data_IF_878188697859
#
_entry.id   IF_878188697859
#
_cell.length_a   1.000
_cell.length_b   1.000
_cell.length_c   1.000
_cell.angle_alpha   90.00
_cell.angle_beta   90.00
_cell.angle_gamma   90.00
#
_symmetry.space_group_name_H-M   'P 1'
#
loop_
_entity.id
_entity.type
_entity.pdbx_description
1 polymer ?
#
# COMPACT_ATOMS: atom_id res chain seq x y z
N UNK A 1 34.23 -27.77 1.91
CA UNK A 1 33.68 -26.98 1.15
C UNK A 1 31.97 -26.94 1.68
N UNK A 2 32.05 -25.44 1.72
CA UNK A 2 30.99 -24.94 2.38
C UNK A 2 29.60 -25.12 1.98
N UNK A 3 28.81 -26.03 2.58
CA UNK A 3 27.16 -26.01 2.15
C UNK A 3 26.63 -24.75 1.81
N UNK A 4 26.04 -24.48 0.01
CA UNK A 4 25.82 -23.40 -0.16
C UNK A 4 24.64 -23.21 0.57
N UNK A 5 23.72 -24.12 0.54
CA UNK A 5 22.11 -23.82 1.25
C UNK A 5 22.01 -23.33 2.43
N UNK A 6 23.74 -23.90 3.35
CA UNK A 6 23.57 -23.25 4.93
C UNK A 6 24.09 -21.58 4.89
N UNK A 7 24.53 -21.11 3.80
CA UNK A 7 25.09 -19.70 3.82
C UNK A 7 23.89 -18.66 3.27
N UNK A 8 23.11 -19.65 2.71
CA UNK A 8 21.69 -19.41 2.04
C UNK A 8 20.66 -19.14 3.41
N UNK A 9 20.67 -19.64 3.88
CA UNK A 9 19.44 -19.27 4.82
C UNK A 9 19.95 -19.15 6.14
N UNK A 10 21.53 -18.65 6.57
CA UNK A 10 21.87 -17.73 7.31
C UNK A 10 21.90 -16.55 7.01
N UNK A 11 21.46 -16.00 5.36
CA UNK A 11 21.43 -14.88 4.90
C UNK A 11 20.46 -14.49 4.68
N UNK A 12 18.92 -15.00 4.60
CA UNK A 12 17.41 -15.10 5.05
C UNK A 12 17.22 -14.92 6.38
N UNK A 13 17.62 -15.23 7.50
CA UNK A 13 17.81 -15.03 8.90
C UNK A 13 18.20 -13.82 9.36
N UNK A 14 19.30 -12.86 8.42
CA UNK A 14 19.57 -11.81 8.80
C UNK A 14 18.84 -11.14 8.00
N UNK A 15 18.38 -11.24 7.02
CA UNK A 15 17.90 -10.22 6.18
C UNK A 15 15.96 -10.58 6.94
N UNK A 16 15.83 -11.53 7.88
CA UNK A 16 14.59 -11.34 8.33
C UNK A 16 14.51 -10.76 9.94
N UNK A 17 15.83 -10.75 9.89
CA UNK A 17 16.16 -9.84 11.58
C UNK A 17 16.47 -8.21 11.43
N UNK A 18 16.92 -7.99 10.30
CA UNK A 18 16.79 -6.33 9.65
C UNK A 18 15.51 -6.10 9.39
N UNK A 19 14.22 -7.20 8.82
CA UNK A 19 13.44 -6.72 8.44
C UNK A 19 12.15 -5.89 9.78
N UNK A 20 13.10 -7.68 10.89
CA UNK A 20 11.73 -7.06 12.17
C UNK A 20 12.55 -5.68 12.98
N UNK A 21 13.60 -5.50 13.03
CA UNK A 21 14.31 -4.69 13.55
C UNK A 21 13.83 -2.93 12.78
N UNK A 22 13.70 -3.21 11.23
CA UNK A 22 12.88 -1.66 10.78
C UNK A 22 11.27 -1.78 11.09
N UNK A 23 10.62 -3.27 11.44
CA UNK A 23 9.25 -3.09 11.57
C UNK A 23 8.73 -2.21 13.22
N UNK A 24 10.06 -2.60 14.37
CA UNK A 24 10.04 -2.56 15.31
C UNK A 24 10.09 -0.90 15.73
N UNK A 25 10.92 -0.52 14.75
CA UNK A 25 11.48 1.32 14.34
C UNK A 25 9.94 1.76 14.23
N UNK A 26 9.10 1.41 13.35
CA UNK A 26 8.44 2.11 12.05
C UNK A 26 6.92 1.69 12.31
N UNK A 27 6.66 0.79 13.37
CA UNK A 27 5.66 0.10 13.55
C UNK A 27 4.66 1.54 14.61
N UNK A 28 3.88 2.19 13.39
CA UNK A 28 2.82 3.05 13.88
C UNK A 28 1.38 2.68 13.25
N UNK A 29 0.78 2.31 14.14
CA UNK A 29 -0.78 2.07 13.18
C UNK A 29 -2.05 3.07 13.88
N UNK A 30 -3.05 3.51 13.03
CA UNK A 30 -4.31 3.93 13.66
C UNK A 30 -4.55 3.09 14.72
N UNK A 31 -5.02 3.74 15.84
CA UNK A 31 -5.82 3.69 16.70
C UNK A 31 -7.24 3.42 16.33
N UNK A 32 -7.79 2.91 16.57
CA UNK A 32 -9.60 2.75 16.14
C UNK A 32 -10.16 2.74 17.92
N UNK A 33 -10.63 4.25 17.70
CA UNK A 33 -11.55 3.97 18.91
C UNK A 33 -12.96 4.09 18.68
N UNK A 34 -14.19 3.45 18.90
CA UNK A 34 -15.34 3.62 19.06
C UNK A 34 -15.58 3.89 17.29
N UNK A 35 -14.66 3.13 16.50
CA UNK A 35 -15.06 2.70 14.57
C UNK A 35 -14.65 4.24 14.36
N UNK A 36 -13.31 4.87 14.76
CA UNK A 36 -12.90 5.91 14.26
C UNK A 36 -11.60 6.07 14.84
N UNK A 37 -10.70 6.71 13.78
CA UNK A 37 -9.18 6.75 14.16
C UNK A 37 -9.44 8.10 15.60
N UNK A 38 -8.35 7.71 16.60
CA UNK A 38 -8.43 8.63 17.36
C UNK A 38 -7.95 9.50 16.98
N UNK A 39 -9.20 10.68 17.48
CA UNK A 39 -8.67 12.44 16.76
C UNK A 39 -8.87 12.55 15.87
N UNK A 40 -9.68 11.90 14.70
CA UNK A 40 -10.08 12.44 13.37
C UNK A 40 -11.27 12.16 12.91
N UNK A 41 -12.28 12.35 12.44
CA UNK A 41 -13.51 11.37 12.00
C UNK A 41 -13.79 10.88 10.68
N UNK A 42 -12.60 10.00 11.32
CA UNK A 42 -12.60 9.00 9.98
C UNK A 42 -12.73 7.47 10.63
N UNK A 43 -13.83 6.89 9.52
CA UNK A 43 -14.22 5.64 9.91
C UNK A 43 -13.60 4.33 9.62
N UNK A 44 -13.71 3.07 10.36
CA UNK A 44 -12.96 2.33 10.37
C UNK A 44 -13.66 1.62 8.77
N UNK A 45 -14.79 2.10 8.17
CA UNK A 45 -14.99 1.66 7.01
C UNK A 45 -14.23 2.55 6.03
N UNK A 46 -14.55 4.14 6.04
CA UNK A 46 -13.95 4.56 5.15
C UNK A 46 -12.55 4.63 5.13
N UNK A 47 -11.83 3.80 6.26
CA UNK A 47 -10.42 3.50 5.90
C UNK A 47 -10.18 2.37 4.89
N UNK A 48 -11.37 1.01 5.38
CA UNK A 48 -10.95 0.05 4.66
C UNK A 48 -11.31 -0.02 3.37
N UNK A 49 -12.65 1.03 2.74
CA UNK A 49 -12.86 1.33 1.43
C UNK A 49 -12.11 2.51 0.77
N UNK A 50 -10.81 3.05 1.62
CA UNK A 50 -9.51 3.86 1.09
C UNK A 50 -8.52 2.65 0.52
N UNK A 51 -8.74 1.50 0.92
CA UNK A 51 -7.45 0.58 0.70
C UNK A 51 -7.79 -0.45 -0.54
N UNK A 52 -9.23 -0.58 -0.03
CA UNK A 52 -9.35 -1.26 -1.33
C UNK A 52 -9.42 -0.38 -2.97
N UNK A 53 -9.41 0.88 -2.31
CA UNK A 53 -9.87 1.67 -3.56
C UNK A 53 -7.95 1.67 -4.34
N UNK A 54 -6.91 1.76 -3.22
CA UNK A 54 -6.06 1.71 -3.18
C UNK A 54 -5.23 0.92 -3.94
N UNK A 55 -6.05 -0.34 -3.60
CA UNK A 55 -5.58 -1.89 -4.21
C UNK A 55 -6.20 -1.94 -5.83
N UNK A 56 -7.47 -0.95 -6.27
CA UNK A 56 -7.87 -0.91 -7.19
C UNK A 56 -6.95 -0.04 -8.33
N UNK A 57 -6.38 1.42 -8.23
CA UNK A 57 -5.41 2.04 -8.55
C UNK A 57 -3.92 1.15 -8.81
N UNK A 58 -3.80 0.80 -7.73
CA UNK A 58 -2.64 0.19 -8.05
C UNK A 58 -2.47 -1.15 -9.23
N UNK A 59 -3.67 -1.95 -9.42
CA UNK A 59 -3.87 -3.02 -10.06
C UNK A 59 -3.85 -2.11 -11.58
N UNK A 60 -4.44 -1.08 -11.35
CA UNK A 60 -4.63 -0.06 -12.56
C UNK A 60 -3.60 0.55 -13.68
N UNK A 61 -2.40 0.99 -12.31
CA UNK A 61 -1.48 1.41 -13.29
C UNK A 61 -0.17 0.09 -12.98
N UNK A 62 -0.61 -1.12 -12.65
CA UNK A 62 0.28 -2.10 -12.32
C UNK A 62 1.36 -2.12 -12.00
N UNK A 63 1.19 -1.74 -10.86
CA UNK A 63 2.15 -1.60 -9.79
C UNK A 63 2.38 -3.15 -9.09
N UNK A 64 3.42 -3.56 -8.52
CA UNK A 64 3.73 -4.24 -8.31
C UNK A 64 2.84 -4.43 -6.76
N UNK A 65 3.04 -5.65 -5.73
CA UNK A 65 1.83 -5.64 -4.95
C UNK A 65 3.05 -5.36 -3.41
N UNK A 66 4.45 -5.14 -3.59
CA UNK A 66 5.30 -4.57 -2.79
C UNK A 66 5.01 -3.17 -2.63
N UNK A 67 4.53 -2.28 -3.54
CA UNK A 67 4.21 -1.06 -4.07
C UNK A 67 3.33 -0.27 -3.15
N UNK A 68 2.19 -1.35 -3.65
CA UNK A 68 1.05 -1.29 -2.85
C UNK A 68 0.98 -1.20 -1.27
N UNK A 69 1.31 -2.60 -1.00
CA UNK A 69 1.60 -2.71 0.78
C UNK A 69 2.18 -1.67 1.23
N UNK A 70 3.61 -0.95 0.93
CA UNK A 70 4.42 0.20 1.18
C UNK A 70 3.50 1.73 1.61
N UNK A 71 3.02 1.57 0.28
CA UNK A 71 1.55 2.32 -0.03
C UNK A 71 0.56 2.54 1.20
N UNK A 72 0.04 1.53 1.63
CA UNK A 72 -0.66 0.99 2.56
C UNK A 72 -0.41 1.44 3.82
N UNK A 73 1.14 1.31 4.01
CA UNK A 73 1.84 1.59 5.56
C UNK A 73 2.42 3.04 5.48
N UNK A 74 2.96 3.80 4.40
CA UNK A 74 3.16 5.21 4.39
C UNK A 74 1.30 6.00 5.04
N UNK A 75 0.32 5.57 4.51
CA UNK A 75 -1.18 6.23 4.54
C UNK A 75 -1.37 5.60 6.06
N UNK A 76 -0.79 4.54 6.89
CA UNK A 76 -1.36 4.48 8.19
C UNK A 76 -0.43 4.85 9.23
N UNK A 77 0.72 5.06 8.97
CA UNK A 77 2.00 5.47 9.60
C UNK A 77 1.53 7.11 9.73
N UNK A 78 1.00 7.78 8.30
CA UNK A 78 0.71 9.00 8.33
C UNK A 78 -0.31 9.37 9.20
N UNK A 79 -1.86 8.45 8.71
CA UNK A 79 -2.91 8.79 9.93
C UNK A 79 -2.64 8.61 11.06
N UNK A 80 -1.81 7.71 11.56
CA UNK A 80 -1.33 7.86 13.48
C UNK A 80 -0.61 9.05 13.79
N UNK A 81 -0.17 9.77 12.70
CA UNK A 81 0.81 11.14 13.37
C UNK A 81 -0.14 12.55 13.05
N UNK A 82 -0.60 12.31 12.04
CA UNK A 82 -2.08 13.49 11.78
C UNK A 82 -2.99 13.23 12.05
N UNK A 83 -3.58 14.43 12.61
CA UNK A 83 -5.02 14.23 11.95
C UNK A 83 -6.09 14.61 11.21
N UNK A 84 -5.97 14.23 10.14
CA UNK A 84 -6.54 14.24 9.13
C UNK A 84 -8.22 14.39 8.98
N UNK A 85 -8.70 15.17 8.25
CA UNK A 85 -10.30 15.41 7.78
C UNK A 85 -10.46 14.46 7.06
N UNK A 86 -11.93 13.63 6.72
CA UNK A 86 -11.98 12.92 5.61
C UNK A 86 -12.03 13.20 4.39
N UNK A 87 -12.01 14.56 4.17
CA UNK A 87 -12.05 15.31 2.79
C UNK A 87 -10.58 15.18 2.18
N UNK A 88 -9.85 14.98 2.38
CA UNK A 88 -8.67 14.81 2.03
C UNK A 88 -7.73 13.46 2.31
N UNK A 89 -8.67 12.18 3.21
CA UNK A 89 -8.42 10.73 2.97
C UNK A 89 -7.79 10.73 1.35
N UNK A 90 -8.34 10.60 0.55
CA UNK A 90 -8.24 10.65 -1.04
C UNK A 90 -7.02 11.23 -1.47
N UNK A 91 -7.13 11.93 -1.07
CA UNK A 91 -5.79 12.93 -1.62
C UNK A 91 -4.60 12.41 -0.96
N UNK A 92 -4.18 12.11 0.43
CA UNK A 92 -3.29 11.23 1.25
C UNK A 92 -2.97 9.66 0.75
N UNK A 93 -3.94 9.11 0.38
CA UNK A 93 -4.00 7.98 0.40
C UNK A 93 -3.39 7.90 -1.35
N UNK A 94 -3.36 7.96 -2.31
CA UNK A 94 -3.16 7.79 -3.66
C UNK A 94 -1.69 8.84 -3.71
N UNK A 95 -1.63 9.91 -2.70
CA UNK A 95 -0.01 10.54 -2.36
C UNK A 95 0.94 9.59 -2.14
N UNK A 96 0.12 8.55 -0.62
CA UNK A 96 0.93 7.75 -0.59
C UNK A 96 1.20 6.83 -1.37
N UNK A 97 0.85 6.18 -2.53
CA UNK A 97 0.69 5.21 -3.11
C UNK A 97 2.04 5.79 -4.38
N UNK A 98 1.83 6.67 -4.50
CA UNK A 98 2.82 7.57 -5.70
C UNK A 98 4.32 7.43 -4.73
N UNK A 99 4.15 7.65 -3.83
CA UNK A 99 5.77 7.70 -3.16
C UNK A 99 6.34 6.34 -2.93
N UNK A 100 5.60 5.40 -2.44
CA UNK A 100 5.28 3.72 -2.60
C UNK A 100 6.03 3.57 -3.96
N UNK A 101 5.54 3.92 -5.37
CA UNK A 101 5.85 3.74 -6.16
C UNK A 101 7.00 4.09 -7.09
N UNK A 102 7.52 5.37 -6.48
CA UNK A 102 8.64 6.13 -6.58
C UNK A 102 10.09 5.51 -6.14
N UNK A 103 9.64 4.82 -4.84
CA UNK A 103 10.19 4.08 -4.34
C UNK A 103 10.92 2.80 -4.94
N UNK A 104 9.79 1.72 -5.25
CA UNK A 104 9.59 0.59 -5.06
C UNK A 104 9.96 -0.07 -7.32
N UNK A 105 8.93 0.76 -7.65
CA UNK A 105 8.70 1.11 -9.49
C UNK A 105 9.81 1.73 -10.14
N UNK A 106 10.21 1.51 -11.20
CA UNK A 106 11.14 2.23 -12.30
C UNK A 106 10.67 3.45 -13.00
N UNK A 107 11.44 4.36 -12.84
CA UNK A 107 10.67 5.19 -13.55
C UNK A 107 9.35 5.28 -14.95
N UNK A 108 10.08 4.49 -15.98
CA UNK A 108 9.05 3.99 -17.06
C UNK A 108 7.53 3.83 -16.23
N UNK A 109 7.54 2.66 -15.25
CA UNK A 109 6.00 2.28 -14.65
C UNK A 109 5.72 3.46 -14.41
N UNK A 110 5.89 4.48 -13.33
CA UNK A 110 5.15 5.96 -12.92
C UNK A 110 4.72 6.71 -14.06
N UNK A 111 5.62 7.22 -14.91
CA UNK A 111 4.83 7.87 -15.92
C UNK A 111 4.44 9.04 -15.36
N UNK A 112 4.17 10.53 -15.76
CA UNK A 112 3.69 11.79 -15.39
C UNK A 112 3.03 11.73 -14.50
N UNK A 113 3.05 12.38 -12.98
CA UNK A 113 1.94 12.81 -12.30
C UNK A 113 1.03 12.78 -13.07
N UNK A 114 0.70 13.92 -13.81
CA UNK A 114 -0.29 13.84 -14.47
C UNK A 114 -1.39 13.17 -15.44
N UNK A 115 -0.82 12.17 -15.80
CA UNK A 115 -1.28 11.27 -16.20
C UNK A 115 -1.89 10.03 -14.94
N UNK A 116 -1.27 9.37 -13.95
CA UNK A 116 -1.73 8.88 -13.01
C UNK A 116 -2.84 9.59 -12.09
N UNK A 117 -2.71 10.93 -12.20
CA UNK A 117 -4.28 12.33 -11.91
C UNK A 117 -5.32 11.39 -12.55
N UNK A 118 -4.82 11.59 -14.55
CA UNK A 118 -6.13 11.69 -15.31
C UNK A 118 -6.53 10.31 -15.29
N UNK A 119 -6.11 8.83 -15.07
CA UNK A 119 -5.92 7.70 -14.76
C UNK A 119 -6.77 7.14 -13.68
N UNK A 120 -6.45 8.08 -12.17
CA UNK A 120 -6.82 7.59 -11.56
C UNK A 120 -8.92 8.08 -11.20
N UNK A 121 -9.25 9.21 -12.33
CA UNK A 121 -10.38 9.39 -12.04
C UNK A 121 -10.63 10.41 -10.65
N UNK A 122 -9.21 10.97 -10.63
CA UNK A 122 -9.33 12.01 -9.39
C UNK A 122 -9.04 13.53 -9.84
N UNK A 123 -10.04 14.27 -8.68
CA UNK A 123 -9.98 15.96 -8.95
C UNK A 123 -8.97 16.65 -8.65
N UNK A 124 -7.86 15.98 -8.35
CA UNK A 124 -6.99 16.78 -7.71
C UNK A 124 -5.68 17.21 -8.84
N UNK A 125 -5.21 18.49 -8.26
CA UNK A 125 -4.54 18.91 -9.41
C UNK A 125 -3.01 18.74 -8.68
N UNK A 126 -1.78 18.68 -9.82
CA UNK A 126 -0.90 17.87 -9.53
C UNK A 126 0.38 19.06 -8.74
N UNK A 127 -0.53 20.24 -8.18
CA UNK A 127 -0.26 20.97 -6.84
C UNK A 127 -0.13 20.61 -5.83
N UNK A 128 -1.38 19.93 -5.26
CA UNK A 128 -2.13 19.85 -4.34
C UNK A 128 -1.34 17.80 -4.04
N UNK A 129 -0.99 17.43 -4.78
CA UNK A 129 -0.53 16.12 -5.05
C UNK A 129 1.04 16.39 -4.38
N UNK A 130 2.04 17.47 -4.77
CA UNK A 130 3.06 17.58 -4.79
C UNK A 130 3.11 18.50 -3.22
N UNK A 131 2.18 19.18 -2.57
CA UNK A 131 1.95 19.64 -1.77
C UNK A 131 1.51 18.63 -0.60
N UNK A 132 0.98 17.64 -1.00
CA UNK A 132 0.43 16.09 -0.04
C UNK A 132 1.71 15.46 0.69
N UNK A 133 3.19 15.22 -1.05
CA UNK A 133 4.14 14.87 -0.87
C UNK A 133 5.07 15.40 -0.19
N UNK A 134 5.07 16.57 -0.13
CA UNK A 134 6.01 17.20 1.21
C UNK A 134 5.62 17.10 2.53
N UNK A 135 4.47 17.22 2.56
CA UNK A 135 3.31 17.29 4.17
C UNK A 135 3.96 15.47 4.85
N UNK A 136 3.90 14.77 3.28
CA UNK A 136 3.92 12.96 4.20
C UNK A 136 5.57 12.96 4.23
N UNK A 137 6.31 13.10 3.83
CA UNK A 137 7.47 13.78 3.47
C UNK A 137 8.27 14.75 5.24
N UNK A 138 7.55 15.31 5.40
CA UNK A 138 8.53 15.80 6.44
C UNK A 138 7.44 15.30 7.82
N UNK A 139 6.11 14.97 8.12
CA UNK A 139 5.90 14.37 9.09
C UNK A 139 6.47 12.92 8.99
N UNK A 140 6.89 12.33 8.29
CA UNK A 140 7.32 10.99 8.21
C UNK A 140 8.52 10.81 8.71
N UNK A 141 9.34 12.08 8.85
CA UNK A 141 10.98 12.58 8.85
C UNK A 141 11.48 11.69 7.70
N UNK A 142 11.24 11.88 6.22
CA UNK A 142 11.59 10.90 5.02
C UNK A 142 12.19 9.61 5.50
N UNK A 143 11.58 9.23 6.40
CA UNK A 143 11.62 7.43 6.83
C UNK A 143 10.42 6.83 6.06
N UNK A 144 10.59 6.25 4.57
CA UNK A 144 9.01 5.90 4.44
C UNK A 144 9.39 4.30 3.97
N UNK A 145 10.92 3.75 4.24
CA UNK A 145 11.60 2.45 3.69
C UNK A 145 10.62 1.70 5.27
N UNK A 146 9.42 1.00 5.42
CA UNK A 146 9.16 0.17 6.52
C UNK A 146 8.97 -1.03 5.84
N UNK A 147 9.35 -2.76 6.69
CA UNK A 147 9.28 -3.29 6.30
C UNK A 147 7.81 -3.60 6.60
N UNK A 148 7.42 -4.01 5.25
CA UNK A 148 5.79 -4.77 4.92
C UNK A 148 5.10 -6.09 5.38
N UNK A 149 3.79 -6.51 5.53
CA UNK A 149 3.58 -7.73 5.30
C UNK A 149 4.17 -8.82 4.08
N UNK A 150 4.19 -7.98 3.11
CA UNK A 150 4.37 -8.62 1.84
C UNK A 150 6.07 -9.17 1.70
N UNK A 151 7.02 -8.21 2.68
CA UNK A 151 8.07 -8.66 2.74
C UNK A 151 8.94 -10.18 3.26
N UNK A 152 7.75 -9.12 4.70
CA UNK A 152 7.59 -10.73 4.87
C UNK A 152 7.08 -12.36 4.82
N UNK A 153 6.38 -12.22 3.86
CA UNK A 153 6.01 -13.18 2.75
C UNK A 153 6.83 -13.85 2.28
N UNK A 154 7.24 -13.10 1.31
CA UNK A 154 8.81 -13.22 0.63
C UNK A 154 9.79 -13.93 1.41
N UNK A 155 9.99 -13.40 2.73
CA UNK A 155 11.23 -13.52 3.71
C UNK A 155 10.99 -15.58 3.68
N UNK A 156 9.71 -15.57 4.30
CA UNK A 156 9.39 -16.98 5.08
C UNK A 156 9.38 -17.68 3.79
N UNK A 157 8.65 -17.35 2.69
CA UNK A 157 8.37 -17.77 1.44
C UNK A 157 10.31 -18.76 0.97
N UNK A 158 10.67 -17.98 1.16
CA UNK A 158 12.73 -18.51 0.56
C UNK A 158 12.92 -18.94 2.05
N UNK A 159 12.49 -18.72 3.43
CA UNK A 159 13.31 -19.84 4.36
C UNK A 159 12.47 -20.88 4.12
N UNK A 160 11.45 -21.58 4.00
CA UNK A 160 10.66 -22.37 3.71
C UNK A 160 11.47 -23.13 2.26
N UNK A 161 11.46 -22.85 1.53
CA UNK A 161 12.14 -23.29 0.07
C UNK A 161 13.66 -23.41 0.52
N UNK A 162 14.19 -22.76 1.46
CA UNK A 162 15.53 -23.32 1.91
C UNK A 162 15.78 -24.07 2.54
N UNK A 163 15.27 -23.98 3.72
CA UNK A 163 15.17 -25.06 5.12
C UNK A 163 14.43 -26.10 4.92
N UNK A 164 13.28 -26.38 3.84
CA UNK A 164 12.82 -27.41 3.62
C UNK A 164 12.87 -28.28 2.12
N UNK A 165 13.24 -28.10 1.31
CA UNK A 165 13.34 -28.62 0.30
C UNK A 165 11.94 -30.08 -0.57
N UNK A 166 12.00 -30.54 0.64
CA UNK A 166 11.26 -31.81 0.57
C UNK A 166 9.73 -31.65 0.44
N UNK A 167 9.85 -30.31 1.29
CA UNK A 167 8.08 -29.31 0.84
C UNK A 167 7.55 -29.22 -0.04
N UNK A 168 8.61 -28.27 -1.29
CA UNK A 168 8.64 -27.86 -2.30
C UNK A 168 7.31 -28.72 -3.27
N UNK A 169 7.41 -30.10 -3.38
CA UNK A 169 6.42 -30.82 -3.80
C UNK A 169 5.58 -31.02 -4.02
N UNK A 170 5.05 -31.11 -2.06
CA UNK A 170 4.03 -31.04 -1.52
C UNK A 170 2.84 -29.58 -1.49
N UNK A 171 3.68 -28.60 -1.53
CA UNK A 171 3.33 -27.27 -1.70
C UNK A 171 2.73 -27.10 -3.05
N UNK A 172 3.75 -27.58 -4.14
CA UNK A 172 3.31 -27.39 -5.34
C UNK A 172 2.17 -28.58 -5.85
N UNK A 173 1.07 -28.36 -5.52
CA UNK A 173 -0.10 -29.32 -5.95
C UNK A 173 -0.25 -30.10 -7.42
N UNK A 174 0.23 -31.02 -7.76
CA UNK A 174 -0.48 -31.75 -8.58
C UNK A 174 -0.47 -31.61 -9.78
N UNK A 175 0.54 -30.98 -10.67
CA UNK A 175 0.72 -31.53 -12.00
C UNK A 175 1.77 -30.59 -12.73
N UNK A 176 2.41 -31.00 -13.16
CA UNK A 176 3.29 -30.76 -14.24
C UNK A 176 3.06 -29.27 -14.36
N UNK A 177 3.77 -28.47 -14.22
CA UNK A 177 3.79 -26.72 -14.71
C UNK A 177 3.23 -26.18 -14.12
N UNK A 178 2.72 -25.56 -12.95
CA UNK A 178 3.11 -24.47 -12.15
C UNK A 178 4.33 -23.95 -11.57
N UNK A 179 4.66 -22.69 -12.00
CA UNK A 179 5.52 -22.03 -11.81
C UNK A 179 5.92 -22.07 -10.31
N UNK A 180 7.25 -21.84 -9.78
CA UNK A 180 7.61 -21.88 -8.65
C UNK A 180 7.34 -20.61 -7.41
N UNK A 181 6.24 -19.92 -8.40
CA UNK A 181 6.25 -18.27 -7.68
C UNK A 181 4.35 -18.07 -7.36
N UNK A 182 3.70 -19.49 -7.63
CA UNK A 182 2.42 -19.39 -7.26
C UNK A 182 1.82 -19.40 -6.25
N UNK A 183 2.99 -19.61 -4.65
CA UNK A 183 2.31 -19.92 -3.52
C UNK A 183 2.41 -18.61 -2.89
N UNK A 184 3.68 -17.89 -3.50
CA UNK A 184 4.36 -16.49 -2.74
C UNK A 184 2.77 -15.64 -3.55
N UNK A 185 2.36 -16.09 -4.45
CA UNK A 185 1.35 -14.81 -4.96
C UNK A 185 0.11 -15.14 -4.56
N UNK A 186 -0.04 -16.26 -4.19
CA UNK A 186 -1.29 -16.43 -3.01
C UNK A 186 -1.28 -16.13 -2.14
N UNK A 187 -0.55 -16.06 -1.54
CA UNK A 187 -0.21 -15.45 0.16
C UNK A 187 -0.27 -13.87 0.06
N UNK A 188 0.47 -13.62 -1.08
CA UNK A 188 0.91 -12.09 -0.77
C UNK A 188 -1.06 -11.39 -1.24
N UNK A 189 -1.61 -11.92 -2.17
CA UNK A 189 -3.15 -11.44 -2.25
C UNK A 189 -3.70 -11.36 -0.86
N UNK A 190 -3.65 -13.09 -0.38
CA UNK A 190 -4.60 -12.99 0.90
C UNK A 190 -3.95 -11.85 1.92
N UNK A 191 -2.38 -11.64 2.00
CA UNK A 191 -1.90 -10.56 2.75
C UNK A 191 -2.62 -9.08 2.62
N UNK A 192 -2.64 -9.15 0.96
CA UNK A 192 -3.55 -7.53 0.57
C UNK A 192 -4.52 -7.38 0.79
N UNK A 193 -5.32 -8.52 0.78
CA UNK A 193 -6.81 -8.40 1.11
C UNK A 193 -6.97 -8.88 2.85
N UNK A 194 -6.04 -8.66 3.70
CA UNK A 194 -6.03 -8.43 5.01
C UNK A 194 -5.56 -7.44 5.50
N UNK A 195 -4.92 -6.60 4.62
CA UNK A 195 -4.46 -5.07 4.51
C UNK A 195 -5.39 -4.59 4.85
N UNK A 196 -7.06 -4.43 4.37
CA UNK A 196 -7.92 -4.07 3.91
C UNK A 196 -8.49 -4.12 5.31
N UNK A 197 -8.50 -5.17 6.16
CA UNK A 197 -9.17 -5.10 7.94
C UNK A 197 -8.53 -4.14 9.27
N UNK A 198 -9.09 -3.18 8.96
CA UNK A 198 -8.70 -2.22 10.15
C UNK A 198 -8.01 -3.33 11.88
N UNK A 199 -9.18 -4.66 11.42
CA UNK A 199 -7.83 -5.01 13.08
C UNK A 199 -6.95 -5.86 12.84
N UNK A 200 -7.22 -6.32 11.40
CA UNK A 200 -6.02 -6.76 11.54
C UNK A 200 -4.39 -6.16 11.37
N UNK A 201 -4.87 -5.02 11.13
CA UNK A 201 -3.63 -4.11 11.83
C UNK A 201 -3.07 -3.72 12.62
N UNK A 202 -3.49 -4.08 14.04
CA UNK A 202 -2.86 -4.05 15.01
C UNK A 202 -1.88 -5.22 15.57
N UNK A 203 -1.89 -5.97 14.86
CA UNK A 203 -0.91 -7.26 14.80
C UNK A 203 0.43 -6.37 13.50
N UNK A 204 1.76 -7.08 14.27
CA UNK A 204 2.92 -6.93 13.54
C UNK A 204 2.45 -7.39 12.22
N UNK A 205 3.05 -7.18 10.81
CA UNK A 205 3.14 -7.52 9.36
C UNK A 205 3.90 -8.82 9.42
N UNK A 206 4.91 -8.51 10.78
CA UNK A 206 5.57 -10.08 10.44
C UNK A 206 4.45 -11.22 11.30
N UNK A 207 3.53 -10.77 12.49
CA UNK A 207 2.71 -11.90 12.75
C UNK A 207 1.65 -12.10 11.93
N UNK A 208 1.14 -11.19 11.22
CA UNK A 208 0.30 -11.49 10.18
C UNK A 208 0.67 -12.69 8.90
N UNK A 209 1.61 -12.22 7.83
CA UNK A 209 2.59 -12.85 7.37
C UNK A 209 2.39 -14.34 7.75
N UNK A 210 3.15 -14.51 8.92
CA UNK A 210 3.21 -15.47 9.64
C UNK A 210 1.91 -16.49 9.99
N UNK A 211 0.83 -15.83 10.30
CA UNK A 211 -0.72 -16.43 10.37
C UNK A 211 -0.75 -17.01 8.90
N UNK A 212 -1.04 -16.63 8.19
CA UNK A 212 -1.78 -16.65 7.01
C UNK A 212 -0.86 -18.04 6.45
N UNK A 213 0.56 -18.01 6.03
CA UNK A 213 1.30 -18.95 6.00
C UNK A 213 0.88 -20.20 6.79
N UNK A 214 0.72 -19.47 7.99
CA UNK A 214 0.62 -21.33 9.23
C UNK A 214 -1.08 -21.81 8.66
N UNK A 215 -1.83 -21.15 8.52
CA UNK A 215 -3.28 -21.58 7.95
C UNK A 215 -3.26 -22.46 6.46
N UNK A 216 -1.92 -22.04 5.90
CA UNK A 216 -2.16 -22.65 4.28
C UNK A 216 -1.23 -23.90 4.57
N UNK A 217 0.11 -23.59 5.48
CA UNK A 217 1.02 -25.16 6.17
C UNK A 217 0.34 -26.35 6.67
N UNK A 218 -1.06 -25.66 7.81
CA UNK A 218 -1.90 -26.47 8.33
C UNK A 218 -2.63 -27.33 7.46
N UNK A 219 -2.89 -26.59 6.42
CA UNK A 219 -3.96 -27.80 5.10
C UNK A 219 -2.57 -28.91 4.14
N UNK A 220 -1.32 -28.13 3.97
CA UNK A 220 -0.60 -28.72 2.89
C UNK A 220 0.06 -29.65 3.94
N UNK A 221 0.87 -29.20 4.74
CA UNK A 221 1.93 -30.45 5.20
C UNK A 221 1.87 -30.90 6.45
N UNK A 222 1.67 -32.72 6.50
CA UNK A 222 1.32 -33.34 8.21
C UNK A 222 2.61 -32.65 9.16
N UNK A 223 4.00 -32.15 8.43
CA UNK A 223 5.03 -31.81 9.48
C UNK A 223 4.72 -30.55 10.15
N UNK A 224 3.66 -29.53 9.64
CA UNK A 224 3.59 -28.22 9.71
C UNK A 224 3.82 -27.61 11.24
N UNK A 225 3.72 -28.22 12.01
CA UNK A 225 4.28 -27.37 13.74
C UNK A 225 5.66 -27.49 13.49
N UNK A 226 6.44 -28.49 12.71
CA UNK A 226 7.80 -28.55 12.73
C UNK A 226 8.21 -27.09 12.47
N UNK A 227 7.98 -26.86 11.19
CA UNK A 227 8.36 -25.90 10.43
C UNK A 227 7.82 -24.59 10.99
N UNK A 228 6.40 -24.40 11.67
CA UNK A 228 5.70 -23.28 11.87
C UNK A 228 6.61 -22.71 13.18
N UNK A 229 7.17 -23.74 14.62
CA UNK A 229 7.92 -23.45 15.84
C UNK A 229 9.29 -22.81 15.43
N UNK A 230 9.79 -22.94 14.05
CA UNK A 230 11.18 -22.88 13.61
C UNK A 230 11.10 -21.45 13.09
N UNK A 231 10.13 -21.25 12.30
CA UNK A 231 9.41 -19.89 12.18
C UNK A 231 8.95 -18.79 12.75
N UNK A 232 8.69 -19.04 14.00
CA UNK A 232 8.13 -18.78 15.13
C UNK A 232 9.38 -17.95 15.81
N UNK A 233 9.94 -18.99 16.48
CA UNK A 233 11.42 -18.51 16.92
C UNK A 233 12.23 -17.54 16.43
N UNK A 234 12.39 -17.95 14.73
CA UNK A 234 13.30 -17.15 13.92
C UNK A 234 12.18 -15.71 13.93
N UNK A 235 11.24 -15.67 14.42
CA UNK A 235 10.44 -14.36 14.28
C UNK A 235 10.36 -13.46 15.46
N UNK A 236 10.66 -13.78 16.50
CA UNK A 236 10.38 -13.51 18.05
C UNK A 236 9.35 -13.23 17.62
N UNK A 237 7.93 -13.76 17.60
CA UNK A 237 7.09 -13.61 17.98
C UNK A 237 6.04 -14.19 18.74
N UNK A 238 5.72 -13.76 20.26
CA UNK A 238 4.84 -14.24 21.11
C UNK A 238 3.43 -15.18 20.64
N UNK A 239 3.82 -16.32 21.47
CA UNK A 239 3.01 -17.28 21.06
C UNK A 239 1.33 -16.78 21.54
N UNK A 240 0.98 -15.89 22.37
CA UNK A 240 -0.26 -15.64 22.32
C UNK A 240 -0.71 -14.41 21.40
N UNK A 241 -0.18 -13.60 21.45
CA UNK A 241 -0.48 -12.59 20.05
C UNK A 241 -0.51 -13.33 18.69
N UNK A 242 0.08 -14.85 18.95
CA UNK A 242 -0.07 -15.21 17.32
C UNK A 242 -1.10 -15.91 17.38
N UNK A 243 -1.60 -16.60 18.25
CA UNK A 243 -2.45 -17.25 18.37
C UNK A 243 -3.91 -16.37 17.83
N UNK A 244 -3.90 -15.15 18.87
CA UNK A 244 -5.21 -14.09 17.88
C UNK A 244 -4.92 -13.71 17.04
N UNK A 245 -3.76 -13.45 16.54
CA UNK A 245 -3.86 -12.93 14.92
C UNK A 245 -4.38 -13.91 14.08
N UNK A 246 -4.07 -15.29 14.14
CA UNK A 246 -4.21 -16.21 13.50
C UNK A 246 -5.45 -16.52 13.57
N UNK A 247 -6.59 -16.76 14.16
CA UNK A 247 -7.98 -16.90 14.58
C UNK A 247 -8.63 -15.75 14.23
N UNK A 248 -8.23 -14.41 14.14
CA UNK A 248 -8.80 -13.26 13.54
C UNK A 248 -8.26 -13.02 11.73
N UNK A 249 -7.68 -14.28 11.79
CA UNK A 249 -7.31 -13.85 9.51
C UNK A 249 -7.97 -15.15 9.53
N UNK A 250 -7.95 -16.17 10.38
CA UNK A 250 -8.94 -17.52 9.59
C UNK A 250 -10.45 -16.78 9.53
N UNK A 251 -11.07 -16.58 10.28
CA UNK A 251 -12.38 -15.66 9.86
C UNK A 251 -12.53 -14.66 9.44
N UNK A 252 -11.60 -13.69 9.33
CA UNK A 252 -11.65 -12.84 8.04
C UNK A 252 -11.34 -13.50 6.90
N UNK A 253 -10.94 -14.72 6.51
CA UNK A 253 -10.61 -14.91 4.81
C UNK A 253 -11.80 -15.77 4.77
N UNK A 254 -12.41 -16.57 6.01
CA UNK A 254 -13.98 -17.08 5.75
C UNK A 254 -14.57 -16.24 5.26
N UNK A 255 -15.42 -15.34 5.66
CA UNK A 255 -16.09 -13.78 5.67
C UNK A 255 -16.08 -13.60 4.22
N UNK A 256 -14.66 -13.47 3.78
CA UNK A 256 -14.27 -13.11 2.83
C UNK A 256 -14.92 -14.31 1.49
N UNK A 257 -14.69 -15.23 1.66
CA UNK A 257 -14.93 -16.82 0.84
C UNK A 257 -16.38 -16.63 0.29
N UNK A 258 -17.56 -16.48 1.77
CA UNK A 258 -18.15 -16.57 1.91
C UNK A 258 -19.13 -15.70 1.23
N UNK A 259 -18.38 -14.30 0.86
CA UNK A 259 -18.68 -13.01 0.62
C UNK A 259 -18.76 -12.96 -1.15
N UNK A 260 -18.03 -13.95 -1.89
CA UNK A 260 -18.07 -14.31 -3.18
C UNK A 260 -19.00 -15.25 -4.00
N UNK A 261 -20.22 -15.17 -5.01
CA UNK A 261 -21.46 -16.11 -5.07
C UNK A 261 -20.90 -17.34 -5.22
N UNK A 262 -21.38 -18.33 -4.61
CA UNK A 262 -21.30 -19.96 -4.31
C UNK A 262 -20.92 -20.54 -5.59
N UNK A 263 -21.20 -19.72 -6.73
CA UNK A 263 -20.89 -20.46 -8.53
C UNK A 263 -20.17 -19.75 -9.20
N UNK A 264 -19.38 -19.02 -8.78
CA UNK A 264 -18.13 -18.60 -10.01
C UNK A 264 -17.24 -19.31 -9.80
N UNK A 265 -17.53 -20.38 -11.26
CA UNK A 265 -16.63 -21.05 -11.56
C UNK A 265 -15.55 -19.86 -12.41
N UNK A 266 -14.44 -19.88 -10.98
CA UNK A 266 -12.90 -19.23 -12.12
C UNK A 266 -12.76 -20.13 -13.09
N UNK A 267 -12.95 -20.21 -13.86
CA UNK A 267 -12.03 -20.42 -15.44
C UNK A 267 -10.68 -19.49 -15.19
N UNK A 268 -9.69 -21.08 -14.61
CA UNK A 268 -8.39 -20.19 -14.53
C UNK A 268 -7.65 -20.00 -15.97
N UNK A 269 -8.48 -18.49 -16.47
CA UNK A 269 -7.46 -17.99 -17.63
C UNK A 269 -5.81 -17.81 -17.83
N UNK A 270 -5.20 -18.83 -18.13
CA UNK A 270 -3.75 -19.12 -17.94
C UNK A 270 -3.16 -17.82 -19.24
N UNK A 271 -4.01 -17.29 -20.18
CA UNK A 271 -3.58 -16.21 -21.10
C UNK A 271 -3.23 -14.89 -20.10
N UNK A 272 -3.47 -14.78 -18.67
CA UNK A 272 -3.26 -13.64 -18.48
C UNK A 272 -1.97 -13.46 -18.05
N UNK A 273 -1.33 -14.24 -17.80
CA UNK A 273 0.12 -14.70 -17.14
C UNK A 273 1.36 -14.25 -18.28
N UNK A 274 0.59 -14.84 -19.45
CA UNK A 274 1.81 -14.95 -20.54
C UNK A 274 1.60 -13.89 -21.10
N UNK A 275 0.83 -12.72 -20.66
CA UNK A 275 1.23 -10.93 -20.82
C UNK A 275 2.22 -10.34 -20.15
N UNK A 276 1.96 -10.44 -18.35
CA UNK A 276 2.95 -10.24 -17.74
C UNK A 276 4.20 -10.13 -17.63
N UNK A 277 4.27 -11.63 -18.42
CA UNK A 277 5.97 -12.59 -18.66
C UNK A 277 6.24 -11.59 -20.25
N UNK A 278 5.54 -11.69 -21.28
CA UNK A 278 6.12 -11.03 -22.16
C UNK A 278 6.51 -9.53 -22.43
N UNK A 279 5.66 -8.92 -21.16
CA UNK A 279 5.82 -7.66 -21.06
C UNK A 279 7.28 -7.09 -20.43
N UNK A 280 7.85 -8.74 -19.89
CA UNK A 280 9.04 -7.90 -19.34
C UNK A 280 10.61 -8.68 -20.05
N UNK A 281 10.33 -9.01 -21.22
CA UNK A 281 11.93 -8.74 -22.04
C UNK A 281 11.54 -8.04 -23.25
N UNK A 282 12.45 -7.68 -24.04
CA UNK A 282 12.88 -5.93 -24.33
C UNK A 282 12.38 -5.53 -25.55
N UNK A 283 11.52 -4.59 -25.59
CA UNK A 283 11.50 -3.60 -26.75
C UNK A 283 12.65 -3.25 -27.27
N UNK A 284 13.58 -4.11 -28.34
CA UNK A 284 14.43 -3.87 -28.88
C UNK A 284 14.11 -4.06 -30.93
N UNK A 285 12.71 -2.90 -30.71
CA UNK A 285 12.40 -2.42 -31.87
C UNK A 285 11.54 -1.50 -32.01
N UNK A 286 12.03 -0.07 -31.63
CA UNK A 286 11.48 1.21 -32.25
C UNK A 286 12.78 2.02 -32.08
N UNK A 287 13.56 1.68 -32.93
CA UNK A 287 15.05 2.20 -33.03
C UNK A 287 15.11 2.48 -34.19
N UNK A 288 13.95 2.80 -35.35
CA UNK A 288 14.14 2.98 -36.85
C UNK A 288 13.07 3.70 -37.19
N UNK A 289 12.47 4.97 -36.64
CA UNK A 289 12.26 5.82 -37.65
C UNK A 289 11.82 7.27 -37.11
N UNK A 290 12.60 8.00 -36.79
CA UNK A 290 12.96 9.57 -37.34
C UNK A 290 13.92 9.93 -37.82
N UNK A 291 14.47 9.86 -38.83
CA UNK A 291 15.62 10.60 -39.33
C UNK A 291 14.61 11.81 -40.13
N UNK A 292 14.61 12.75 -40.00
CA UNK A 292 14.70 14.44 -40.54
C UNK A 292 13.02 14.73 -40.08
N UNK A 293 13.04 15.60 -39.46
CA UNK A 293 13.16 17.24 -39.97
C UNK A 293 13.04 18.44 -39.16
N UNK A 294 13.97 19.16 -39.22
CA UNK A 294 13.49 20.33 -38.25
C UNK A 294 12.87 21.63 -38.70
N UNK A 295 12.37 21.93 -38.22
CA UNK A 295 12.30 23.34 -37.72
C UNK A 295 12.27 24.32 -36.50
N UNK A 296 12.81 25.19 -36.09
CA UNK A 296 12.91 26.07 -35.29
C UNK A 296 11.78 26.96 -34.82
N UNK A 297 11.15 26.74 -33.79
CA UNK A 297 10.34 27.97 -33.14
C UNK A 297 11.04 28.47 -31.55
N UNK A 298 11.89 29.66 -31.43
CA UNK A 298 12.67 30.11 -30.33
C UNK A 298 11.06 30.84 -29.84
N UNK A 299 10.89 30.92 -28.45
CA UNK A 299 9.56 31.75 -28.04
C UNK A 299 9.87 31.26 -26.26
N UNK A 300 10.39 32.59 -25.51
CA UNK A 300 10.63 32.83 -24.60
C UNK A 300 9.40 32.11 -23.73
N UNK A 301 9.82 32.44 -22.10
CA UNK A 301 9.13 32.28 -21.29
C UNK A 301 10.27 31.82 -19.78
N UNK A 302 11.05 32.98 -19.70
CA UNK A 302 11.59 33.46 -18.49
C UNK A 302 10.96 33.78 -17.27
N UNK A 303 9.91 33.53 -16.76
CA UNK A 303 9.08 33.87 -15.74
C UNK A 303 8.32 32.77 -14.41
N UNK A 304 9.19 31.94 -13.91
CA UNK A 304 9.03 31.24 -12.59
C UNK A 304 9.63 31.41 -11.49
N UNK A 305 10.01 32.30 -10.94
CA UNK A 305 10.24 32.45 -9.62
C UNK A 305 10.33 34.10 -9.26
N UNK A 306 9.30 34.30 -8.67
CA UNK A 306 9.11 35.04 -7.89
C UNK A 306 7.67 35.19 -7.02
N UNK A 307 8.08 34.43 -5.90
CA UNK A 307 7.08 34.12 -4.90
C UNK A 307 7.61 33.36 -3.55
N UNK A 308 8.33 33.52 -2.96
CA UNK A 308 8.66 33.14 -1.85
C UNK A 308 9.11 34.03 -1.08
N UNK A 309 9.03 35.73 -0.59
CA UNK A 309 10.07 36.83 -0.30
C UNK A 309 8.68 37.00 1.12
N UNK A 310 7.65 36.75 1.45
CA UNK A 310 7.02 37.01 2.18
C UNK A 310 6.29 36.09 3.26
N UNK A 311 7.08 35.33 3.88
CA UNK A 311 6.73 34.24 4.69
C UNK A 311 7.71 34.42 6.20
N UNK A 312 8.73 34.87 6.13
CA UNK A 312 9.55 35.57 7.26
C UNK A 312 9.47 36.86 7.86
N UNK A 313 8.20 37.01 8.68
CA UNK A 313 8.38 38.06 9.83
C UNK A 313 7.07 38.01 10.03
N UNK A 314 7.87 37.05 11.29
CA UNK A 314 6.58 36.64 12.39
C UNK A 314 7.32 38.10 13.48
N UNK A 315 6.17 38.48 14.48
CA UNK A 315 5.94 39.47 15.43
C UNK A 315 5.68 40.98 15.56
N UNK A 316 4.84 41.64 15.78
CA UNK A 316 4.44 42.53 16.38
C UNK A 316 3.08 43.33 16.58
N UNK A 317 2.40 43.07 17.00
CA UNK A 317 0.78 43.48 17.79
C UNK A 317 1.72 44.95 19.10
N UNK A 318 0.77 45.34 19.75
CA UNK A 318 -0.85 46.17 19.44
C UNK A 318 -0.97 47.29 19.52
N UNK A 319 -1.98 48.28 19.30
CA UNK A 319 -2.24 49.54 19.67
C UNK A 319 -3.38 50.41 19.08
N UNK A 320 -4.50 50.33 19.38
CA UNK A 320 -5.74 51.55 19.89
C UNK A 320 -6.43 51.70 18.28
N UNK A 321 -7.91 51.82 19.29
CA UNK A 321 -8.92 52.07 18.89
C UNK A 321 -9.38 53.39 17.75
N UNK A 322 -10.78 53.37 17.50
CA UNK A 322 -11.31 54.35 16.72
C UNK A 322 -13.28 53.90 15.83
N UNK A 323 -13.64 53.96 16.85
CA UNK A 323 -15.21 54.28 16.12
C UNK A 323 -15.74 54.86 14.43
N UNK A 324 -16.98 54.10 13.74
CA UNK A 324 -18.37 54.66 13.74
C UNK A 324 -18.71 54.48 12.50
N UNK A 325 -20.02 54.16 13.08
CA UNK A 325 -21.09 53.41 12.22
C UNK A 325 -21.04 54.20 10.77
N UNK A 326 -21.67 53.13 9.65
CA UNK A 326 -22.66 53.45 8.72
C UNK A 326 -23.54 52.02 7.75
N UNK A 327 -24.81 52.11 8.26
CA UNK A 327 -25.40 51.28 7.23
C UNK A 327 -25.40 50.70 5.65
N UNK A 328 -25.80 49.83 5.04
CA UNK A 328 -26.04 49.13 3.94
C UNK A 328 -26.80 47.70 4.27
N UNK A 329 -28.55 47.79 4.60
CA UNK A 329 -28.86 46.40 4.29
C UNK A 329 -28.72 46.21 2.51
N UNK A 330 -29.10 44.87 2.30
CA UNK A 330 -29.95 44.37 1.06
C UNK A 330 -29.98 42.76 1.08
N UNK A 331 -30.64 42.52 1.44
CA UNK A 331 -31.29 41.00 0.96
C UNK A 331 -30.61 39.51 0.85
N UNK A 332 -31.19 39.00 2.07
CA UNK A 332 -31.51 37.38 1.72
C UNK A 332 -32.57 37.44 1.26
N UNK A 333 -32.13 36.09 0.07
CA UNK A 333 -33.45 35.47 -0.17
C UNK A 333 -33.06 34.33 -1.11
N UNK A 334 -33.65 32.86 -1.06
CA UNK A 334 -33.62 31.86 -0.79
C UNK A 334 -33.52 30.41 -1.56
N UNK A 335 -32.99 29.14 -1.04
CA UNK A 335 -33.54 28.27 -1.61
C UNK A 335 -34.11 27.68 -2.70
N UNK A 336 -34.20 26.95 -3.79
CA UNK A 336 -35.27 26.82 -4.22
C UNK A 336 -35.58 25.07 -3.96
N UNK A 337 -36.83 24.49 -3.39
CA UNK A 337 -37.53 22.66 -2.62
C UNK A 337 -37.54 22.47 -4.03
N UNK A 338 -36.73 20.68 -3.12
CA UNK A 338 -36.70 19.81 -3.98
C UNK A 338 -38.10 18.89 -4.08
N UNK A 339 -38.43 18.84 -5.21
CA UNK A 339 -39.87 17.64 -5.59
C UNK A 339 -39.18 16.27 -5.33
N UNK A 340 -39.81 15.11 -4.64
CA UNK A 340 -39.44 13.61 -4.90
C UNK A 340 -39.84 13.15 -6.74
N UNK A 341 -39.21 12.66 -7.10
CA UNK A 341 -39.94 11.44 -8.41
C UNK A 341 -40.46 10.12 -8.02
N UNK A 342 -41.63 10.10 -8.21
CA UNK A 342 -42.68 9.39 -8.22
C UNK A 342 -42.71 8.06 -9.38
N UNK A 343 -42.02 6.96 -8.86
CA UNK A 343 -42.54 5.75 -9.30
C UNK A 343 -41.57 5.08 -9.33
#
# INVERSE_FOLDING_TARGET
MKNPGAAESRRLVVLLEAALLREARLWKVPVFRNGCIQGADISSSQHQDMILWLGDMSRMFHFCPETFALGVCILNRLLSTVKAQPKYLKCIAFTSLVLAAKINEEDEVIGSMKDLVMQSGCNFSTAEILRMERIILDKLHWDLYTATPVDFIHIFHALLVSGHPHLVPSIGLGSGKTPPDFQAVLWTRQVQHCMACHQLWQFKGSTLALAIITLELEVLTPDWFSVFTDLLKKAQIDSGEFIHCKEMVDEYLRSLEFSLPANAVYIFDSAQIQDEERARSPMQRLGQARRGRGSAEQGDCDEYYDGLRHLYSEEASPGAEGSADVSAQKNVSPCPPLHPAVN
#
